data_IF_274971529536
#
_entry.id   IF_274971529536
#
_cell.length_a   1.000
_cell.length_b   1.000
_cell.length_c   1.000
_cell.angle_alpha   90.00
_cell.angle_beta   90.00
_cell.angle_gamma   90.00
#
_symmetry.space_group_name_H-M   'P 1'
#
loop_
_entity.id
_entity.type
_entity.pdbx_description
1 polymer ?
#
# COMPACT_ATOMS: atom_id res chain seq x y z
N UNK A 1 11.59 -13.21 -19.16
CA UNK A 1 11.68 -12.60 -18.04
C UNK A 1 10.55 -11.50 -17.76
N UNK A 2 9.58 -11.93 -16.92
CA UNK A 2 8.80 -10.57 -16.53
C UNK A 2 10.09 -9.55 -16.04
N UNK A 3 9.68 -8.13 -16.54
CA UNK A 3 10.06 -6.90 -16.23
C UNK A 3 9.06 -6.39 -15.38
N UNK A 4 8.73 -5.93 -14.05
CA UNK A 4 7.70 -5.55 -13.25
C UNK A 4 7.72 -4.35 -13.45
N UNK A 5 7.50 -3.73 -14.81
CA UNK A 5 7.71 -2.31 -15.12
C UNK A 5 6.37 -2.01 -14.98
N UNK A 6 6.50 -0.82 -13.47
CA UNK A 6 5.32 -0.40 -12.79
C UNK A 6 4.89 1.39 -13.57
N UNK A 7 3.81 0.35 -13.92
CA UNK A 7 3.41 1.69 -14.64
C UNK A 7 2.59 2.11 -14.28
N UNK A 8 2.57 3.77 -13.54
CA UNK A 8 2.09 4.98 -13.23
C UNK A 8 1.48 6.42 -14.21
N UNK A 9 0.32 6.81 -13.39
CA UNK A 9 0.04 7.73 -13.80
C UNK A 9 0.05 7.64 -15.33
N UNK A 10 0.04 8.36 -16.83
CA UNK A 10 -0.17 8.16 -17.91
C UNK A 10 0.49 7.11 -18.19
N UNK A 11 1.00 6.55 -18.14
CA UNK A 11 1.43 4.87 -18.66
C UNK A 11 1.07 4.24 -18.18
N UNK A 12 0.03 4.72 -16.81
CA UNK A 12 -0.90 3.19 -16.05
C UNK A 12 -2.01 3.87 -17.23
N UNK A 13 -2.61 4.89 -17.50
CA UNK A 13 -3.76 5.10 -17.96
C UNK A 13 -3.68 5.12 -19.94
N UNK A 14 -3.08 5.00 -20.37
CA UNK A 14 -2.28 4.60 -21.61
C UNK A 14 -3.56 4.29 -22.38
N UNK A 15 -3.97 2.84 -21.98
CA UNK A 15 -4.75 1.48 -22.42
C UNK A 15 -5.68 1.52 -21.81
N UNK A 16 -6.21 2.57 -21.28
CA UNK A 16 -7.63 2.46 -20.87
C UNK A 16 -8.37 2.67 -22.09
N UNK A 17 -9.73 2.19 -22.49
CA UNK A 17 -10.38 2.45 -23.36
C UNK A 17 -11.00 3.27 -23.27
N UNK A 18 -11.31 3.75 -22.43
CA UNK A 18 -11.75 5.48 -22.61
C UNK A 18 -10.86 6.25 -22.26
N UNK A 19 -11.13 7.34 -22.73
CA UNK A 19 -9.51 8.43 -23.40
C UNK A 19 -10.07 9.15 -21.81
N UNK A 20 -9.22 9.36 -20.74
CA UNK A 20 -9.00 10.94 -20.03
C UNK A 20 -8.37 11.95 -20.62
N UNK A 21 -9.15 12.95 -21.51
CA UNK A 21 -8.93 13.96 -21.09
C UNK A 21 -8.25 14.63 -20.22
N UNK A 22 -6.39 15.38 -20.33
CA UNK A 22 -5.72 15.94 -19.68
C UNK A 22 -6.50 17.13 -19.37
N UNK A 23 -6.99 17.11 -18.36
CA UNK A 23 -7.58 18.95 -17.78
C UNK A 23 -6.44 19.86 -17.32
N UNK A 24 -6.27 20.93 -17.55
CA UNK A 24 -5.12 21.70 -16.53
C UNK A 24 -5.18 21.52 -15.08
N UNK A 25 -3.91 21.56 -14.22
CA UNK A 25 -3.45 21.39 -12.95
C UNK A 25 -4.17 22.13 -12.40
N UNK A 26 -5.26 22.63 -11.44
CA UNK A 26 -5.37 23.25 -11.16
C UNK A 26 -4.64 23.71 -9.36
N UNK A 27 -4.54 24.68 -8.99
CA UNK A 27 -3.72 25.30 -7.59
C UNK A 27 -4.91 24.36 -6.82
N UNK A 28 -4.12 23.76 -5.52
CA UNK A 28 -4.70 22.98 -4.35
C UNK A 28 -5.47 24.73 -3.62
N UNK A 29 -6.54 24.41 -3.47
CA UNK A 29 -6.93 25.99 -2.02
C UNK A 29 -6.11 25.36 -0.97
N UNK A 30 -6.27 26.72 -0.51
CA UNK A 30 -5.42 26.70 0.80
C UNK A 30 -5.77 25.57 2.12
N UNK A 31 -6.96 25.72 2.58
CA UNK A 31 -7.30 24.34 3.29
C UNK A 31 -6.89 22.69 2.96
N UNK A 32 -6.42 22.19 1.78
CA UNK A 32 -6.20 21.05 2.04
C UNK A 32 -4.56 20.78 1.89
N UNK A 33 -3.82 21.92 1.60
CA UNK A 33 -2.38 21.67 1.87
C UNK A 33 -2.20 20.67 3.09
N UNK A 34 -1.42 19.64 3.15
CA UNK A 34 -0.80 19.42 4.50
C UNK A 34 0.71 19.70 4.19
N UNK A 35 0.86 19.83 5.85
CA UNK A 35 2.41 19.75 6.30
C UNK A 35 3.14 18.81 5.56
N UNK A 36 4.49 19.05 4.94
CA UNK A 36 5.43 18.22 4.46
C UNK A 36 5.56 17.40 5.65
N UNK A 37 5.84 15.79 5.26
CA UNK A 37 5.66 15.06 5.96
C UNK A 37 6.93 14.44 6.20
N UNK A 38 8.20 15.08 6.12
CA UNK A 38 9.31 15.55 6.60
C UNK A 38 9.87 15.18 8.37
N UNK A 39 9.15 14.07 8.76
CA UNK A 39 9.44 13.73 10.47
C UNK A 39 10.11 13.03 10.18
N UNK A 40 11.51 12.95 11.44
CA UNK A 40 12.26 11.81 11.18
C UNK A 40 11.57 10.44 11.40
N UNK A 41 10.14 10.33 12.10
CA UNK A 41 9.71 9.19 11.91
C UNK A 41 9.35 8.22 10.62
N UNK A 42 8.98 9.04 9.86
CA UNK A 42 8.76 8.85 8.07
C UNK A 42 10.20 8.01 7.52
N UNK A 43 10.64 8.66 8.33
CA UNK A 43 12.54 7.79 7.72
C UNK A 43 12.65 6.14 8.11
N UNK A 44 12.46 6.68 9.42
CA UNK A 44 12.39 5.38 10.06
C UNK A 44 11.31 4.03 10.31
N UNK A 45 10.63 4.70 9.50
CA UNK A 45 9.31 3.68 9.48
C UNK A 45 9.59 2.84 7.44
N UNK A 46 10.09 3.32 6.68
CA UNK A 46 10.88 3.26 5.30
C UNK A 46 11.45 2.20 5.80
N UNK A 47 12.34 2.39 6.57
CA UNK A 47 13.26 1.64 6.85
C UNK A 47 12.93 -0.01 7.26
N UNK A 48 11.86 0.28 8.53
CA UNK A 48 11.39 -1.31 8.94
C UNK A 48 10.47 -1.62 7.77
N UNK A 49 9.60 -0.92 6.95
CA UNK A 49 8.99 -1.79 5.82
C UNK A 49 9.67 -2.64 4.94
N UNK A 50 10.71 -1.60 4.34
CA UNK A 50 12.16 -2.55 3.26
C UNK A 50 12.23 -3.89 3.92
N UNK A 51 12.96 -3.85 5.29
CA UNK A 51 13.74 -4.89 5.99
C UNK A 51 12.62 -5.93 5.96
N UNK A 52 11.11 -5.56 6.25
CA UNK A 52 10.13 -6.86 6.47
C UNK A 52 9.74 -7.11 4.88
N UNK A 53 10.13 -6.44 4.08
CA UNK A 53 9.59 -6.74 2.64
C UNK A 53 7.67 -6.79 2.36
N UNK A 54 7.79 -5.43 2.94
CA UNK A 54 6.18 -4.77 3.54
C UNK A 54 6.13 -3.72 2.42
N UNK A 55 5.21 -3.98 1.77
CA UNK A 55 4.17 -2.37 0.96
C UNK A 55 3.08 -1.78 2.17
N UNK A 56 2.59 -0.44 1.91
CA UNK A 56 1.94 0.60 2.37
C UNK A 56 1.39 1.14 1.24
N UNK A 57 -0.36 1.29 1.50
CA UNK A 57 -1.02 2.37 0.53
C UNK A 57 -0.57 3.84 0.71
N UNK A 58 -0.15 3.76 1.88
CA UNK A 58 0.66 4.78 2.71
C UNK A 58 1.84 5.67 1.73
N UNK A 59 2.46 4.63 1.01
CA UNK A 59 3.44 5.13 0.62
C UNK A 59 3.30 5.19 -0.91
N UNK A 60 2.85 3.92 -1.82
CA UNK A 60 2.45 3.89 -3.08
C UNK A 60 1.30 4.31 -3.32
N UNK A 61 0.43 5.51 -2.41
CA UNK A 61 -0.72 5.84 -2.96
C UNK A 61 0.15 7.54 -2.42
N UNK A 62 1.43 7.97 -2.45
CA UNK A 62 1.52 9.21 -2.09
C UNK A 62 0.89 9.93 -1.05
N UNK A 63 0.52 9.61 -0.05
CA UNK A 63 -0.27 9.75 1.24
C UNK A 63 -0.24 11.11 1.79
N UNK A 64 -0.86 12.13 1.76
CA UNK A 64 -0.33 13.39 2.68
C UNK A 64 -0.13 13.08 4.41
N UNK A 65 -1.03 12.05 4.57
CA UNK A 65 -1.07 11.75 6.00
C UNK A 65 -0.66 10.84 6.84
N UNK A 66 0.73 10.22 5.97
CA UNK A 66 1.61 9.50 6.30
C UNK A 66 2.12 9.72 7.64
N UNK A 67 2.99 11.02 8.44
CA UNK A 67 2.98 11.60 9.52
C UNK A 67 2.37 11.35 11.01
N UNK A 68 1.14 12.07 10.48
CA UNK A 68 0.45 11.87 11.30
C UNK A 68 -0.11 10.69 12.00
N UNK A 69 -1.01 9.82 10.54
CA UNK A 69 -1.42 8.79 11.27
C UNK A 69 -0.02 7.32 12.21
N UNK A 70 0.77 7.52 11.47
CA UNK A 70 1.75 6.72 12.18
C UNK A 70 1.80 7.62 13.24
N UNK A 71 1.71 8.81 13.70
CA UNK A 71 2.23 9.08 14.71
C UNK A 71 0.87 8.91 16.07
N UNK A 72 -0.28 8.55 15.67
CA UNK A 72 -1.53 7.99 16.39
C UNK A 72 -1.55 6.93 16.36
N UNK A 73 -0.15 5.45 15.64
CA UNK A 73 0.15 4.70 16.07
C UNK A 73 -0.69 3.58 15.08
N UNK A 74 -1.32 4.01 13.68
CA UNK A 74 -1.91 3.47 13.09
C UNK A 74 -1.01 3.78 11.78
N UNK A 75 -1.68 2.35 10.84
CA UNK A 75 -0.89 2.53 9.32
C UNK A 75 -1.65 1.32 8.59
N UNK A 76 -1.69 1.89 7.27
CA UNK A 76 -2.58 0.79 6.29
C UNK A 76 -1.11 0.02 5.31
N UNK A 77 -1.29 -1.62 5.78
CA UNK A 77 -0.59 -1.98 4.91
C UNK A 77 -0.92 -2.65 3.64
N UNK A 78 -0.36 -2.74 2.33
CA UNK A 78 -0.96 -3.24 1.35
C UNK A 78 -0.30 -4.85 1.24
N UNK A 79 -1.06 -6.07 1.63
CA UNK A 79 -0.27 -6.93 1.15
C UNK A 79 -0.49 -7.28 -0.55
N UNK A 80 0.04 -8.61 -0.92
CA UNK A 80 -0.48 -9.08 -2.37
C UNK A 80 0.40 -8.01 -3.34
N UNK A 81 1.48 -7.52 -2.66
CA UNK A 81 2.71 -6.68 -3.37
C UNK A 81 2.31 -4.95 -4.11
N UNK A 82 2.62 -4.41 -4.74
CA UNK A 82 3.18 -3.17 -5.12
C UNK A 82 2.24 -3.05 -6.79
N UNK A 83 1.88 -3.87 -7.11
CA UNK A 83 1.74 -3.94 -8.64
C UNK A 83 0.23 -4.68 -8.84
N UNK A 84 -1.09 -3.94 -9.32
CA UNK A 84 -2.06 -3.96 -9.29
C UNK A 84 -2.25 -4.41 -10.89
N UNK A 85 -3.33 -5.75 -11.14
CA UNK A 85 -3.67 -6.24 -12.24
C UNK A 85 -4.68 -4.84 -12.37
N UNK A 86 -5.36 -4.21 -12.13
CA UNK A 86 -6.04 -3.21 -12.65
C UNK A 86 -5.23 -2.14 -12.84
N UNK A 87 -6.18 -1.06 -13.25
CA UNK A 87 -5.80 0.23 -14.02
C UNK A 87 -6.70 1.23 -13.73
N UNK A 88 -7.21 1.55 -12.59
CA UNK A 88 -8.15 2.48 -12.00
C UNK A 88 -7.62 3.79 -12.32
N UNK A 89 -8.04 5.03 -13.02
CA UNK A 89 -7.66 6.11 -13.23
C UNK A 89 -7.39 6.93 -12.32
N UNK A 90 -7.71 7.01 -11.35
CA UNK A 90 -7.36 7.85 -10.04
C UNK A 90 -6.23 7.45 -9.07
N UNK A 91 -6.09 5.68 -8.79
CA UNK A 91 -5.14 4.95 -8.21
C UNK A 91 -3.64 5.57 -8.69
N UNK A 92 -2.84 5.84 -7.44
CA UNK A 92 -1.16 6.16 -8.10
C UNK A 92 -0.55 4.36 -7.94
N UNK A 93 -1.55 3.89 -7.51
CA UNK A 93 -0.38 2.24 -6.98
C UNK A 93 0.04 2.00 -8.21
N UNK A 94 0.67 1.05 -8.43
CA UNK A 94 1.18 0.71 -9.88
C UNK A 94 0.91 -0.57 -10.52
N UNK A 95 0.81 -0.48 -12.11
CA UNK A 95 0.26 -1.26 -12.18
C UNK A 95 1.07 -2.26 -13.54
N UNK A 96 1.05 -3.50 -13.65
CA UNK A 96 1.83 -4.49 -13.65
C UNK A 96 1.25 -6.29 -13.76
N UNK A 97 2.13 -7.02 -14.35
CA UNK A 97 2.56 -8.48 -14.00
C UNK A 97 2.62 -8.68 -12.78
N UNK A 98 2.10 -8.39 -11.51
CA UNK A 98 2.40 -9.21 -10.26
C UNK A 98 3.27 -10.23 -10.18
N UNK A 99 3.94 -10.24 -9.38
CA UNK A 99 5.21 -12.10 -8.56
C UNK A 99 3.82 -12.88 -8.25
N UNK A 100 4.40 -13.73 -7.91
CA UNK A 100 3.38 -14.30 -6.69
C UNK A 100 3.49 -14.07 -5.41
N UNK A 101 2.47 -13.79 -4.95
CA UNK A 101 2.33 -13.71 -3.19
C UNK A 101 3.40 -14.17 -2.29
N UNK A 102 4.43 -13.78 -1.79
CA UNK A 102 5.37 -13.77 -0.26
C UNK A 102 4.91 -14.69 0.39
N UNK A 103 4.81 -15.87 0.61
CA UNK A 103 4.12 -16.79 1.49
C UNK A 103 4.45 -16.44 3.12
N UNK A 104 5.96 -15.68 3.33
CA UNK A 104 5.86 -15.24 4.49
C UNK A 104 5.30 -14.41 4.43
N UNK A 105 4.43 -13.27 3.79
CA UNK A 105 3.92 -11.62 4.19
C UNK A 105 2.89 -11.87 5.19
N UNK A 106 2.18 -12.86 5.74
CA UNK A 106 1.77 -12.83 6.79
C UNK A 106 2.52 -12.74 8.26
N UNK A 107 3.45 -13.46 8.08
CA UNK A 107 4.47 -13.32 9.01
C UNK A 107 4.95 -12.16 8.91
N UNK A 108 5.59 -11.96 8.58
CA UNK A 108 6.39 -10.42 8.15
C UNK A 108 5.63 -9.54 8.87
N UNK A 109 4.26 -9.35 8.24
CA UNK A 109 3.25 -8.36 8.57
C UNK A 109 2.90 -8.31 9.94
N UNK A 110 2.55 -9.70 10.99
CA UNK A 110 2.51 -9.53 11.92
C UNK A 110 3.23 -9.25 12.81
N UNK A 111 4.77 -9.12 12.76
CA UNK A 111 5.73 -9.18 13.67
C UNK A 111 6.08 -7.85 13.53
N UNK A 112 5.96 -7.32 12.35
CA UNK A 112 6.13 -5.54 12.21
C UNK A 112 5.15 -5.38 12.77
N UNK A 113 3.79 -5.24 12.79
CA UNK A 113 2.78 -4.89 13.83
C UNK A 113 2.89 -4.46 14.63
N UNK A 114 3.68 -6.08 15.85
CA UNK A 114 4.22 -6.36 16.81
C UNK A 114 5.63 -5.34 17.41
N UNK A 115 6.22 -5.20 16.46
CA UNK A 115 7.49 -4.36 16.55
C UNK A 115 7.36 -2.97 16.59
N UNK A 116 6.19 -2.64 15.80
CA UNK A 116 5.84 -0.89 15.95
C UNK A 116 4.68 -0.74 16.91
N UNK A 117 4.50 -1.42 17.67
CA UNK A 117 3.41 -1.31 18.29
C UNK A 117 1.74 -0.66 17.99
N UNK A 118 1.27 -0.88 17.09
CA UNK A 118 0.45 -0.41 16.41
C UNK A 118 -0.60 -0.83 17.21
N UNK A 119 -1.78 0.40 17.54
CA UNK A 119 -3.12 0.54 17.84
C UNK A 119 -4.18 0.32 17.06
N UNK A 120 -3.72 0.09 15.56
CA UNK A 120 -4.76 0.28 14.61
C UNK A 120 -4.20 -0.05 13.32
N UNK A 121 -5.12 -1.04 12.73
CA UNK A 121 -4.36 -1.33 11.31
C UNK A 121 -5.45 -1.47 10.38
N UNK A 122 -5.41 -0.85 8.99
CA UNK A 122 -5.95 -1.30 7.94
C UNK A 122 -5.17 -2.62 6.96
N UNK A 123 -5.68 -3.48 6.62
CA UNK A 123 -5.06 -4.29 5.52
C UNK A 123 -5.85 -4.02 4.51
N UNK A 124 -5.05 -3.97 3.74
CA UNK A 124 -6.01 -3.63 2.14
C UNK A 124 -4.71 -4.55 1.41
N UNK A 125 -5.24 -4.66 -0.14
CA UNK A 125 -4.44 -5.18 -1.26
C UNK A 125 -4.42 -4.66 -2.95
N UNK A 126 -3.53 -4.75 -3.49
CA UNK A 126 -4.16 -4.80 -5.28
C UNK A 126 -4.71 -5.56 -5.18
N UNK A 127 -5.22 -5.52 -6.51
CA UNK A 127 -6.08 -6.20 -7.17
C UNK A 127 -5.67 -7.33 -7.99
N UNK A 128 -5.33 -8.82 -7.94
CA UNK A 128 -4.99 -9.79 -8.12
C UNK A 128 -5.76 -10.68 -9.25
N UNK A 129 -6.42 -10.12 -9.95
CA UNK A 129 -7.31 -11.01 -11.18
C UNK A 129 -6.46 -12.19 -12.28
N UNK A 130 -5.59 -12.28 -11.46
CA UNK A 130 -4.29 -13.30 -11.75
C UNK A 130 -4.38 -14.84 -10.84
N UNK A 131 -4.83 -14.29 -9.66
CA UNK A 131 -5.12 -15.34 -8.08
C UNK A 131 -6.50 -16.04 -9.10
N UNK A 132 -6.92 -17.30 -8.43
CA UNK A 132 -7.97 -18.34 -8.54
C UNK A 132 -9.05 -17.58 -7.54
N UNK A 133 -8.98 -17.41 -6.22
CA UNK A 133 -9.51 -16.32 -5.01
C UNK A 133 -9.30 -15.16 -4.85
N UNK A 134 -8.85 -14.53 -6.18
CA UNK A 134 -8.23 -13.19 -5.80
C UNK A 134 -7.59 -12.99 -4.50
N UNK A 135 -6.79 -13.75 -3.72
CA UNK A 135 -6.02 -13.43 -3.02
C UNK A 135 -6.76 -13.27 -1.30
N UNK A 136 -8.58 -14.18 -1.37
CA UNK A 136 -9.26 -13.82 -0.22
C UNK A 136 -8.02 -14.48 0.82
N UNK A 137 -7.88 -15.69 0.19
CA UNK A 137 -6.92 -16.93 1.60
C UNK A 137 -5.97 -15.88 2.15
N UNK A 138 -5.19 -15.42 1.32
CA UNK A 138 -3.95 -14.30 2.00
C UNK A 138 -4.63 -13.42 2.95
N UNK A 139 -5.19 -12.48 2.91
CA UNK A 139 -6.44 -11.68 3.57
C UNK A 139 -6.59 -12.19 5.02
N UNK A 140 -7.09 -13.43 5.06
CA UNK A 140 -7.76 -14.43 6.02
C UNK A 140 -6.28 -14.68 7.11
N UNK A 141 -5.43 -15.19 6.29
CA UNK A 141 -3.67 -15.56 7.07
C UNK A 141 -3.27 -14.58 7.46
N UNK A 142 -3.15 -13.07 6.80
CA UNK A 142 -2.82 -12.21 7.18
C UNK A 142 -3.45 -11.49 8.88
N UNK A 143 -4.79 -11.60 8.46
CA UNK A 143 -5.48 -11.45 9.71
C UNK A 143 -5.56 -12.02 10.81
N UNK A 144 -4.94 -13.76 10.53
CA UNK A 144 -4.94 -14.35 11.66
C UNK A 144 -3.98 -14.24 12.14
N UNK A 145 -3.11 -14.37 11.97
CA UNK A 145 -1.13 -13.86 11.83
C UNK A 145 -1.21 -12.99 13.24
N UNK A 146 -1.85 -11.48 12.73
CA UNK A 146 -2.29 -9.94 13.42
C UNK A 146 -2.65 -10.04 14.40
N UNK A 147 -3.65 -10.80 14.55
CA UNK A 147 -4.65 -11.62 16.10
C UNK A 147 -3.93 -12.42 16.80
N UNK A 148 -3.11 -13.16 16.51
CA UNK A 148 -2.26 -13.90 17.19
C UNK A 148 -0.85 -13.18 17.78
N UNK A 149 -0.34 -12.44 16.91
CA UNK A 149 1.17 -11.44 17.50
C UNK A 149 0.94 -10.34 17.95
N UNK A 150 0.01 -9.64 17.69
CA UNK A 150 -0.81 -8.96 18.27
C UNK A 150 -2.10 -8.33 19.10
N UNK A 151 -2.81 -8.90 19.94
CA UNK A 151 -3.95 -9.37 20.09
C UNK A 151 -4.73 -8.24 20.83
N UNK A 152 -3.91 -6.94 20.78
CA UNK A 152 -4.28 -5.84 21.42
C UNK A 152 -4.52 -4.74 20.31
N UNK A 153 -4.05 -4.84 19.05
CA UNK A 153 -4.06 -4.32 18.03
C UNK A 153 -5.14 -4.55 17.25
N UNK A 154 -6.38 -3.67 16.83
CA UNK A 154 -7.63 -3.23 16.40
C UNK A 154 -7.57 -3.42 15.14
#
# INVERSE_FOLDING_TARGET
MADPLQHKGAAKTARIPIKIVPQPRMRLPSWIRAKSPNVPNVARLKGILREAKLHTVCEEASCPNLGECFGHGTATFMILGDLCTRRCPFCDVGHGTPLPPDADEPRHLADTIALMALKYVVITSVDRDDLRDGGAGHFAQCIAAVREASPATR
#
